data_IF_660477384038
#
_entry.id   IF_660477384038
#
_cell.length_a   1.000
_cell.length_b   1.000
_cell.length_c   1.000
_cell.angle_alpha   90.00
_cell.angle_beta   90.00
_cell.angle_gamma   90.00
#
_symmetry.space_group_name_H-M   'P 1'
#
loop_
_entity.id
_entity.type
_entity.pdbx_description
1 polymer ?
#
# COMPACT_ATOMS: atom_id res chain seq x y z
N UNK A 1 20.14 9.03 6.13
CA UNK A 1 18.70 10.02 7.29
C UNK A 1 17.62 8.59 7.50
N UNK A 2 17.46 8.12 8.66
CA UNK A 2 16.77 6.90 8.98
C UNK A 2 15.03 7.70 8.89
N UNK A 3 14.36 7.61 7.89
CA UNK A 3 12.87 7.63 8.49
C UNK A 3 12.04 6.53 8.99
N UNK A 4 10.96 6.96 9.82
CA UNK A 4 9.93 6.19 10.22
C UNK A 4 8.36 6.93 10.03
N UNK A 5 8.02 6.61 9.01
CA UNK A 5 6.91 6.38 9.14
C UNK A 5 5.48 5.78 9.89
N UNK A 6 4.71 6.50 10.64
CA UNK A 6 3.89 5.38 11.50
C UNK A 6 2.71 6.53 12.28
N UNK A 7 1.42 5.42 12.24
CA UNK A 7 0.00 5.70 13.02
C UNK A 7 0.61 4.95 14.30
N UNK A 8 1.70 4.78 14.89
CA UNK A 8 1.79 4.40 16.28
C UNK A 8 1.84 5.19 17.31
N UNK A 9 1.78 4.78 18.58
CA UNK A 9 1.72 6.16 19.49
C UNK A 9 2.48 5.40 20.95
N UNK A 10 2.24 5.89 22.46
CA UNK A 10 3.01 5.41 23.26
C UNK A 10 4.47 4.70 23.27
N UNK A 11 4.50 3.50 23.76
CA UNK A 11 5.29 2.89 24.11
C UNK A 11 5.92 1.52 22.95
N UNK A 12 5.33 1.45 21.84
CA UNK A 12 5.46 0.46 20.54
C UNK A 12 6.36 2.23 19.87
N UNK A 13 5.58 3.14 19.26
CA UNK A 13 6.56 4.50 18.85
C UNK A 13 7.82 4.81 19.16
N UNK A 14 8.10 4.37 21.08
CA UNK A 14 9.41 4.95 21.19
C UNK A 14 10.16 3.64 20.88
N UNK A 15 9.75 2.87 21.09
CA UNK A 15 10.72 1.05 21.22
C UNK A 15 10.77 0.89 19.40
N UNK A 16 10.49 1.46 18.54
CA UNK A 16 10.39 1.21 17.07
C UNK A 16 11.83 2.28 16.95
N UNK A 17 11.43 3.43 17.62
CA UNK A 17 12.23 5.31 17.51
C UNK A 17 13.65 4.97 17.98
N UNK A 18 13.65 4.07 19.18
CA UNK A 18 15.11 4.58 20.09
C UNK A 18 15.72 2.77 19.31
N UNK A 19 15.19 1.78 18.85
CA UNK A 19 16.03 0.50 19.08
C UNK A 19 16.33 0.71 17.68
N UNK A 20 16.24 1.67 16.65
CA UNK A 20 16.33 1.54 15.56
C UNK A 20 17.04 2.99 14.85
N UNK A 21 17.65 3.85 15.89
CA UNK A 21 18.22 4.93 15.65
C UNK A 21 17.38 5.89 14.86
N UNK A 22 15.85 6.32 14.87
CA UNK A 22 15.18 6.86 13.61
C UNK A 22 15.72 8.10 14.11
N UNK A 23 16.37 9.05 13.15
CA UNK A 23 16.48 10.76 12.85
C UNK A 23 15.64 11.40 12.66
N UNK A 24 14.39 10.67 11.43
CA UNK A 24 12.91 11.15 11.44
C UNK A 24 11.67 10.80 11.34
N UNK A 25 10.78 12.00 11.95
CA UNK A 25 9.49 10.99 12.10
C UNK A 25 8.40 11.26 11.56
N UNK A 26 7.35 10.98 10.69
CA UNK A 26 6.62 11.47 10.01
C UNK A 26 5.01 10.15 10.40
N UNK A 27 4.56 11.33 11.20
CA UNK A 27 2.87 11.12 11.47
C UNK A 27 2.12 11.13 10.74
N UNK A 28 1.21 10.26 10.57
CA UNK A 28 0.06 9.26 9.95
C UNK A 28 -0.68 9.57 10.73
N UNK A 29 -1.90 10.23 10.27
CA UNK A 29 -3.23 10.01 11.08
C UNK A 29 -4.66 10.41 10.82
N UNK A 30 -5.49 10.12 10.92
CA UNK A 30 -7.21 9.94 10.90
C UNK A 30 -7.40 11.48 11.08
N UNK A 31 -8.20 12.27 10.88
CA UNK A 31 -8.91 13.87 11.42
C UNK A 31 -9.80 13.32 12.56
N UNK A 32 -9.66 12.16 13.06
CA UNK A 32 -10.80 11.55 14.47
C UNK A 32 -9.85 11.95 15.71
N UNK A 33 -8.43 12.27 15.31
CA UNK A 33 -7.32 12.29 16.88
C UNK A 33 -6.24 13.13 16.07
N UNK A 34 -6.25 13.89 17.74
CA UNK A 34 -5.69 15.46 18.09
C UNK A 34 -5.09 15.08 19.23
N UNK A 35 -3.70 14.17 20.16
CA UNK A 35 -2.84 13.68 20.92
C UNK A 35 -1.69 13.75 19.99
N UNK A 36 -0.87 15.41 19.94
CA UNK A 36 0.14 15.26 19.80
C UNK A 36 1.54 15.12 20.40
N UNK A 37 1.42 14.62 21.64
CA UNK A 37 2.23 14.87 22.86
C UNK A 37 3.58 14.66 22.45
N UNK A 38 4.17 13.50 21.18
CA UNK A 38 4.98 13.08 20.96
C UNK A 38 5.73 14.19 19.67
N UNK A 39 4.66 14.87 19.22
CA UNK A 39 5.46 15.24 18.00
C UNK A 39 6.67 16.71 18.42
N UNK A 40 6.66 17.01 19.73
CA UNK A 40 7.56 17.70 20.23
C UNK A 40 9.45 17.67 20.34
N UNK A 41 9.27 16.11 20.08
CA UNK A 41 10.36 15.43 20.65
C UNK A 41 11.17 14.82 19.16
N UNK A 42 10.34 15.01 18.25
CA UNK A 42 11.28 15.02 17.20
C UNK A 42 11.04 15.05 15.87
N UNK A 43 12.04 15.54 15.07
CA UNK A 43 12.22 16.37 13.66
C UNK A 43 11.61 15.90 12.95
N UNK A 44 10.02 15.97 12.39
CA UNK A 44 9.24 15.44 12.17
C UNK A 44 7.29 16.04 11.42
N UNK A 45 7.01 15.82 10.18
CA UNK A 45 6.09 16.41 10.23
C UNK A 45 4.93 15.26 10.21
N UNK A 46 3.48 15.95 10.43
CA UNK A 46 2.28 15.50 10.68
C UNK A 46 1.19 15.18 9.15
N UNK A 47 1.03 13.80 9.07
CA UNK A 47 0.31 13.97 7.62
C UNK A 47 -1.14 13.05 8.27
N UNK A 48 -2.19 14.05 7.87
CA UNK A 48 -3.27 13.73 7.90
C UNK A 48 -4.52 13.21 6.78
N UNK A 49 -5.28 11.96 6.94
CA UNK A 49 -5.40 11.82 5.93
C UNK A 49 -7.16 11.83 5.90
N UNK A 50 -7.33 12.69 4.80
CA UNK A 50 -8.39 13.86 5.23
C UNK A 50 -9.69 13.07 4.16
N UNK A 51 -9.90 11.29 4.20
CA UNK A 51 -10.97 10.83 2.87
C UNK A 51 -11.04 9.56 3.64
N UNK A 52 -12.26 9.25 3.44
CA UNK A 52 -13.23 8.13 4.05
C UNK A 52 -12.51 6.50 2.47
N UNK A 53 -12.05 7.06 1.32
CA UNK A 53 -11.57 6.25 0.41
C UNK A 53 -10.08 5.20 0.66
N UNK A 54 -10.76 4.41 0.84
CA UNK A 54 -9.38 3.49 1.37
C UNK A 54 -8.03 3.63 0.26
N UNK A 55 -8.69 3.85 -0.84
CA UNK A 55 -7.24 3.91 -2.10
C UNK A 55 -6.77 5.26 -2.42
N UNK A 56 -7.66 6.16 -2.03
CA UNK A 56 -7.00 7.51 -1.75
C UNK A 56 -5.96 7.93 -0.41
N UNK A 57 -6.27 7.28 0.52
CA UNK A 57 -5.51 7.19 1.92
C UNK A 57 -4.46 6.46 1.41
N UNK A 58 -4.26 5.68 0.71
CA UNK A 58 -3.31 4.49 0.60
C UNK A 58 -2.30 5.40 -0.90
N UNK A 59 -3.10 5.42 -1.58
CA UNK A 59 -2.28 6.53 -2.28
C UNK A 59 -1.52 7.51 -1.64
N UNK A 60 -2.15 8.61 -1.40
CA UNK A 60 -1.45 9.44 -0.46
C UNK A 60 -0.32 8.98 0.70
N UNK A 61 -0.56 7.67 1.30
CA UNK A 61 0.71 7.39 2.09
C UNK A 61 1.79 6.85 1.18
N UNK A 62 1.26 6.00 -0.24
CA UNK A 62 2.60 5.76 -1.62
C UNK A 62 3.17 7.08 -1.44
N UNK A 63 2.71 8.40 -1.36
CA UNK A 63 3.55 9.38 -2.24
C UNK A 63 4.28 10.34 -1.10
N UNK A 64 4.03 10.09 -0.05
CA UNK A 64 4.34 10.33 1.74
C UNK A 64 6.30 9.58 1.70
N UNK A 65 5.91 7.69 1.71
CA UNK A 65 6.84 7.25 1.29
C UNK A 65 7.87 7.21 0.38
N UNK A 66 7.28 7.62 -0.89
CA UNK A 66 8.31 7.96 -1.87
C UNK A 66 8.94 9.44 -1.83
N UNK A 67 8.05 9.84 -0.94
CA UNK A 67 9.49 11.12 -0.42
C UNK A 67 9.83 10.79 0.32
N UNK A 68 9.75 10.61 0.99
CA UNK A 68 10.77 9.95 2.50
C UNK A 68 12.06 9.21 1.61
N UNK A 69 11.95 8.32 0.99
CA UNK A 69 12.91 7.62 0.02
C UNK A 69 13.84 8.10 -0.69
N UNK A 70 13.41 10.02 -1.15
CA UNK A 70 14.70 10.20 -1.82
C UNK A 70 15.64 10.92 -0.97
N UNK A 71 15.57 10.55 0.10
CA UNK A 71 16.10 11.86 1.44
C UNK A 71 17.31 10.17 2.21
N UNK A 72 17.04 9.20 2.12
CA UNK A 72 17.38 7.99 2.86
C UNK A 72 16.31 6.58 3.33
N UNK A 73 16.94 5.86 3.97
CA UNK A 73 16.26 4.52 4.38
C UNK A 73 15.35 4.96 5.47
N UNK A 74 13.98 4.10 4.68
CA UNK A 74 12.72 4.71 5.32
C UNK A 74 12.21 3.06 6.12
N UNK A 75 11.04 3.37 6.86
CA UNK A 75 11.08 2.57 8.32
C UNK A 75 9.71 3.29 8.36
N UNK A 76 8.76 1.84 8.21
CA UNK A 76 7.18 1.71 8.37
C UNK A 76 6.88 1.50 9.43
N UNK A 77 5.81 1.42 10.90
CA UNK A 77 5.46 1.21 11.68
C UNK A 77 3.94 1.39 12.03
N UNK A 78 2.93 0.18 12.14
CA UNK A 78 1.73 0.51 12.17
C UNK A 78 1.13 -0.62 12.98
N UNK A 79 -0.11 0.22 14.01
CA UNK A 79 -1.13 -0.35 14.77
C UNK A 79 -2.33 -1.09 14.16
N UNK A 80 -3.14 -1.28 14.57
CA UNK A 80 -4.54 -1.95 14.15
C UNK A 80 -5.72 -1.01 13.77
N UNK A 81 -5.64 0.16 13.94
CA UNK A 81 -6.32 0.69 13.68
C UNK A 81 -7.11 0.88 12.14
N UNK A 82 -8.06 1.92 11.44
CA UNK A 82 -8.28 2.33 10.22
C UNK A 82 -7.28 2.39 9.18
N UNK A 83 -6.36 2.96 9.54
CA UNK A 83 -5.04 3.22 8.71
C UNK A 83 -3.76 2.54 8.87
N UNK A 84 -3.97 2.04 9.60
CA UNK A 84 -2.72 0.73 9.37
C UNK A 84 -2.86 -0.40 8.48
N UNK A 85 -3.41 -1.02 8.36
CA UNK A 85 -3.27 -1.91 7.45
C UNK A 85 -3.48 -1.47 5.88
N UNK A 86 -3.93 0.32 5.38
CA UNK A 86 -3.54 0.81 4.71
C UNK A 86 -1.98 0.95 4.27
N UNK A 87 -1.61 1.89 5.25
CA UNK A 87 -0.21 2.15 5.97
C UNK A 87 0.83 0.90 5.60
N UNK A 88 1.02 -0.05 5.90
CA UNK A 88 1.07 -1.43 5.67
C UNK A 88 1.49 -2.08 4.26
N UNK A 89 0.51 -1.50 3.50
CA UNK A 89 0.15 -2.10 1.81
C UNK A 89 0.84 -0.89 1.53
N UNK A 90 0.83 -0.04 1.78
CA UNK A 90 1.94 1.32 1.26
C UNK A 90 3.16 0.43 1.34
N UNK A 91 3.50 0.23 2.54
CA UNK A 91 5.12 0.44 2.71
C UNK A 91 5.31 -1.34 1.96
N UNK A 92 4.88 -1.86 1.90
CA UNK A 92 4.69 -3.08 0.67
C UNK A 92 5.14 -3.02 -0.73
N UNK A 93 4.12 -2.11 -0.85
CA UNK A 93 4.10 -1.99 -2.53
C UNK A 93 5.36 -0.74 -2.66
N UNK A 94 5.53 0.68 -2.37
CA UNK A 94 6.73 0.82 -2.06
C UNK A 94 8.47 0.53 -1.49
N UNK A 95 8.32 -0.70 -1.16
CA UNK A 95 9.73 -1.27 -0.54
C UNK A 95 10.03 -0.77 0.13
N UNK A 96 9.74 -0.31 1.25
CA UNK A 96 10.67 0.18 2.16
C UNK A 96 11.87 -1.06 3.30
N UNK A 97 12.56 0.12 3.46
CA UNK A 97 13.66 -1.01 4.03
C UNK A 97 13.64 -1.69 5.51
N UNK A 98 12.13 -1.46 6.34
CA UNK A 98 11.97 -2.36 7.64
C UNK A 98 10.30 -2.16 7.97
N UNK A 99 9.52 -3.09 8.44
CA UNK A 99 7.99 -2.88 8.57
C UNK A 99 8.06 -3.59 10.13
N UNK A 100 7.34 -2.68 10.76
CA UNK A 100 7.20 -3.07 12.29
C UNK A 100 5.52 -3.00 12.42
N UNK A 101 4.97 -4.03 13.42
CA UNK A 101 3.62 -3.95 14.07
C UNK A 101 3.38 -3.79 14.99
N UNK A 102 2.49 -3.16 15.87
CA UNK A 102 2.46 -3.26 17.66
C UNK A 102 1.49 -4.33 17.90
N UNK A 103 1.97 -5.12 18.26
CA UNK A 103 1.19 -6.14 19.11
C UNK A 103 1.35 -6.14 20.78
N UNK A 104 0.52 -5.83 21.78
CA UNK A 104 0.34 -6.02 22.98
C UNK A 104 1.52 -4.98 23.42
N UNK A 105 1.50 -3.95 22.67
CA UNK A 105 2.70 -2.94 23.21
C UNK A 105 4.01 -3.37 23.14
N UNK A 106 4.21 -4.23 22.13
CA UNK A 106 5.72 -4.86 21.84
C UNK A 106 5.61 -4.76 20.06
N UNK A 107 6.60 -4.07 20.20
CA UNK A 107 6.80 -3.97 18.56
C UNK A 107 7.38 -5.17 17.85
N UNK A 108 7.03 -5.80 16.91
CA UNK A 108 7.46 -6.44 15.76
C UNK A 108 7.68 -6.04 14.48
N UNK A 109 9.06 -6.70 14.67
CA UNK A 109 9.81 -6.20 12.69
C UNK A 109 8.74 -7.52 11.59
N UNK A 110 8.37 -6.95 11.15
CA UNK A 110 7.79 -8.10 9.96
C UNK A 110 8.92 -8.68 9.10
N UNK A 111 8.52 -9.58 7.99
CA UNK A 111 8.99 -10.00 6.62
C UNK A 111 8.68 -8.28 5.80
N UNK A 112 9.27 -8.32 4.68
CA UNK A 112 8.82 -7.66 3.38
C UNK A 112 7.93 -8.51 2.87
N UNK A 113 6.27 -8.58 2.95
CA UNK A 113 5.80 -9.61 1.54
C UNK A 113 5.93 -8.98 0.09
N UNK A 114 5.94 -9.84 -0.36
CA UNK A 114 6.23 -9.72 -2.34
C UNK A 114 5.26 -10.37 -2.57
N UNK A 115 4.21 -9.42 -3.42
CA UNK A 115 3.47 -9.55 -4.01
C UNK A 115 3.82 -10.43 -5.35
N UNK A 116 3.82 -11.53 -5.68
CA UNK A 116 4.24 -12.05 -6.92
C UNK A 116 2.63 -11.68 -8.36
N UNK A 117 2.99 -11.25 -8.98
CA UNK A 117 2.48 -10.42 -9.95
C UNK A 117 3.61 -10.09 -11.34
N UNK A 118 3.07 -10.98 -12.19
CA UNK A 118 4.25 -10.86 -13.46
C UNK A 118 3.42 -9.17 -13.99
N UNK A 119 4.70 -9.02 -14.84
CA UNK A 119 4.52 -7.73 -15.65
C UNK A 119 3.18 -7.82 -16.87
N UNK A 120 2.70 -8.61 -17.27
CA UNK A 120 1.63 -9.19 -18.36
C UNK A 120 0.66 -8.80 -17.43
N UNK A 121 0.95 -9.48 -16.13
CA UNK A 121 -0.60 -9.38 -15.07
C UNK A 121 -0.92 -7.94 -14.25
N UNK A 122 0.05 -6.93 -14.40
CA UNK A 122 0.27 -5.82 -13.93
C UNK A 122 -0.27 -4.80 -15.23
N UNK A 123 -0.07 -4.91 -16.20
CA UNK A 123 -0.29 -4.45 -17.50
C UNK A 123 -1.75 -4.81 -18.02
N UNK A 124 -2.86 -5.85 -17.77
CA UNK A 124 -3.52 -6.46 -17.41
C UNK A 124 -4.79 -5.40 -16.87
N UNK A 125 -4.48 -5.33 -15.56
CA UNK A 125 -4.66 -4.52 -14.69
C UNK A 125 -5.03 -3.05 -14.77
N UNK A 126 -3.82 -2.68 -15.04
CA UNK A 126 -3.95 -1.28 -15.93
C UNK A 126 -4.85 -0.91 -17.28
N UNK A 127 -4.91 -1.93 -17.98
CA UNK A 127 -5.75 -1.60 -19.06
C UNK A 127 -7.56 -1.70 -18.51
N UNK A 128 -7.88 -2.46 -17.40
CA UNK A 128 -8.84 -2.75 -16.80
C UNK A 128 -9.31 -1.24 -16.02
N UNK A 129 -8.14 -0.65 -15.83
CA UNK A 129 -9.05 0.46 -14.66
C UNK A 129 -9.54 1.17 -14.80
N UNK A 130 -9.29 1.67 -17.05
CA UNK A 130 -10.03 2.92 -17.37
C UNK A 130 -11.21 2.44 -18.08
N UNK A 131 -11.66 0.92 -18.40
CA UNK A 131 -12.78 0.59 -18.56
C UNK A 131 -12.96 -1.22 -18.50
N UNK A 132 -14.18 -1.37 -18.73
CA UNK A 132 -14.18 -3.20 -18.98
C UNK A 132 -13.91 -3.57 -20.40
N UNK A 133 -13.41 -4.44 -20.55
CA UNK A 133 -12.64 -5.06 -21.59
C UNK A 133 -13.05 -6.42 -22.16
N UNK A 134 -13.15 -6.75 -22.99
CA UNK A 134 -12.89 -8.82 -23.48
C UNK A 134 -11.64 -8.92 -23.17
N UNK A 135 -11.23 -10.05 -23.77
CA UNK A 135 -10.29 -10.56 -24.03
C UNK A 135 -9.53 -10.33 -25.01
N UNK A 136 -10.26 -10.27 -26.41
CA UNK A 136 -9.56 -9.88 -27.24
C UNK A 136 -9.16 -8.46 -27.09
N UNK A 137 -10.12 -7.35 -26.62
CA UNK A 137 -9.02 -5.96 -26.80
C UNK A 137 -8.24 -6.05 -25.73
N UNK A 138 -7.73 -6.64 -24.68
CA UNK A 138 -6.98 -7.06 -23.38
C UNK A 138 -5.94 -7.25 -24.43
N UNK A 139 -6.38 -8.48 -25.15
CA UNK A 139 -4.49 -9.03 -25.86
C UNK A 139 -4.00 -8.19 -26.68
N UNK A 140 -4.99 -7.52 -27.12
CA UNK A 140 -4.34 -6.19 -28.36
C UNK A 140 -3.73 -4.81 -27.88
N UNK A 141 -4.16 -4.92 -26.42
CA UNK A 141 -3.85 -3.24 -25.66
C UNK A 141 -2.49 -4.22 -25.22
N UNK A 142 -2.71 -4.93 -23.79
CA UNK A 142 -1.20 -5.46 -23.67
C UNK A 142 -0.04 -6.07 -23.86
N UNK A 143 -0.75 -6.76 -25.47
CA UNK A 143 0.56 -7.19 -26.59
C UNK A 143 1.27 -8.30 -26.18
N UNK A 144 0.25 -9.48 -26.08
CA UNK A 144 0.28 -10.92 -25.20
C UNK A 144 -0.66 -11.63 -26.41
N UNK A 145 -0.61 -13.11 -26.40
CA UNK A 145 -1.68 -14.01 -26.99
C UNK A 145 -3.12 -14.02 -26.41
N UNK A 146 -3.91 -14.19 -27.29
CA UNK A 146 -5.72 -14.57 -26.45
C UNK A 146 -5.37 -15.29 -25.46
N UNK A 147 -4.86 -16.94 -26.02
CA UNK A 147 -4.27 -18.14 -25.02
C UNK A 147 -3.55 -17.06 -23.53
N UNK A 148 -2.99 -16.34 -23.24
CA UNK A 148 -1.71 -16.01 -22.39
C UNK A 148 -2.84 -15.07 -21.50
N UNK A 149 -3.84 -14.18 -22.21
CA UNK A 149 -4.49 -13.40 -21.69
C UNK A 149 -5.66 -14.22 -20.39
N UNK A 150 -6.50 -15.36 -21.39
CA UNK A 150 -6.94 -16.10 -20.66
C UNK A 150 -6.01 -16.68 -19.33
N UNK A 151 -5.13 -17.17 -19.35
CA UNK A 151 -4.91 -17.98 -18.19
C UNK A 151 -4.29 -16.52 -17.21
N UNK A 152 -3.86 -15.49 -17.83
CA UNK A 152 -3.63 -14.51 -16.42
C UNK A 152 -4.98 -13.72 -16.18
N UNK A 153 -6.03 -14.20 -17.06
CA UNK A 153 -7.40 -13.79 -16.55
C UNK A 153 -7.85 -14.75 -15.26
N UNK A 154 -7.68 -15.67 -15.29
CA UNK A 154 -8.09 -16.83 -14.30
C UNK A 154 -7.88 -16.64 -13.30
N UNK A 155 -6.22 -16.47 -13.32
CA UNK A 155 -5.31 -16.14 -12.19
C UNK A 155 -5.86 -15.05 -11.55
N UNK A 156 -5.66 -13.90 -12.21
CA UNK A 156 -6.70 -12.16 -10.89
C UNK A 156 -7.82 -12.77 -10.94
N UNK A 157 -8.62 -13.54 -11.11
CA UNK A 157 -9.74 -13.72 -10.80
C UNK A 157 -9.98 -14.61 -9.64
N UNK A 158 -8.74 -15.35 -9.14
CA UNK A 158 -8.51 -16.49 -8.60
C UNK A 158 -8.03 -15.75 -7.04
N UNK A 159 -7.19 -14.80 -7.68
CA UNK A 159 -7.09 -13.83 -6.40
C UNK A 159 -7.84 -12.88 -6.36
N UNK A 160 -9.29 -12.42 -7.14
CA UNK A 160 -9.80 -11.61 -6.53
C UNK A 160 -9.62 -10.43 -6.98
N UNK A 161 -8.80 -9.88 -8.37
CA UNK A 161 -8.56 -8.88 -8.38
C UNK A 161 -8.95 -8.26 -10.09
N UNK A 162 -9.58 -9.60 -10.30
CA UNK A 162 -10.37 -9.00 -11.64
C UNK A 162 -11.82 -10.16 -10.99
N UNK A 163 -13.03 -9.42 -12.25
CA UNK A 163 -14.35 -10.18 -12.09
C UNK A 163 -14.90 -9.95 -13.69
N UNK A 164 -15.25 -11.18 -13.93
CA UNK A 164 -15.96 -11.38 -15.20
C UNK A 164 -17.31 -10.62 -15.45
N UNK A 165 -18.30 -10.47 -16.41
CA UNK A 165 -19.54 -9.70 -16.46
C UNK A 165 -20.08 -11.31 -17.12
N UNK A 166 -21.07 -12.46 -16.67
CA UNK A 166 -21.87 -13.41 -16.79
C UNK A 166 -22.37 -12.85 -18.64
N UNK A 167 -22.71 -11.51 -19.04
CA UNK A 167 -23.66 -11.42 -20.23
C UNK A 167 -22.61 -10.80 -21.00
N UNK A 168 -21.69 -10.59 -20.83
CA UNK A 168 -20.69 -9.55 -22.35
C UNK A 168 -19.58 -10.33 -22.48
N UNK A 169 -19.19 -10.80 -21.45
CA UNK A 169 -17.89 -11.58 -21.34
C UNK A 169 -16.73 -10.42 -21.20
N UNK A 170 -17.09 -9.84 -20.72
CA UNK A 170 -15.76 -8.43 -19.84
C UNK A 170 -15.64 -8.72 -18.70
N UNK A 171 -14.21 -8.24 -19.01
CA UNK A 171 -13.55 -8.45 -17.50
C UNK A 171 -13.80 -6.86 -16.67
N UNK A 172 -13.80 -6.43 -15.47
CA UNK A 172 -13.43 -5.82 -14.86
C UNK A 172 -12.44 -5.62 -13.62
N UNK A 173 -12.02 -4.60 -13.42
CA UNK A 173 -10.87 -4.35 -11.90
C UNK A 173 -12.02 -4.33 -10.65
N UNK A 174 -11.68 -5.22 -9.86
CA UNK A 174 -12.20 -5.17 -8.26
C UNK A 174 -11.63 -4.05 -7.55
N UNK A 175 -12.03 -3.69 -6.61
CA UNK A 175 -11.31 -2.84 -5.25
C UNK A 175 -10.00 -3.18 -5.06
N UNK A 176 -9.93 -4.67 -4.86
CA UNK A 176 -8.96 -5.32 -4.65
C UNK A 176 -7.51 -4.57 -5.92
N UNK A 177 -7.96 -5.27 -6.90
CA UNK A 177 -6.98 -5.25 -7.77
C UNK A 177 -6.85 -3.65 -7.91
N UNK A 178 -7.07 -2.56 -7.64
CA UNK A 178 -6.71 -1.37 -7.80
C UNK A 178 -6.10 -1.16 -6.46
N UNK A 179 -5.71 -1.61 -5.64
CA UNK A 179 -4.71 -1.70 -4.46
C UNK A 179 -3.55 -2.15 -5.31
N UNK A 180 -3.20 -2.83 -6.35
CA UNK A 180 -2.29 -2.96 -6.73
C UNK A 180 -1.60 -2.46 -7.87
N UNK A 181 -2.50 -1.46 -8.23
CA UNK A 181 -2.06 -0.46 -9.42
C UNK A 181 -1.87 1.22 -9.03
N UNK A 182 -2.37 1.26 -7.63
CA UNK A 182 -2.00 1.77 -7.60
C UNK A 182 -0.50 3.62 -6.94
#
# INVERSE_FOLDING_TARGET
>A
MKTLITNLRGRCLFDVTMRNKIDGLILVQSEKFDDLSLEKFVKGGLIKIETEDPLKACYKMCEVIRGAKKHGEVYVAYNGDDLGGLLALAAFKEGVDAIFTCFRETSVRLPIPRLDISDSKLRILEVLEDENLTAVEIAKRVGVSRAMVYKHLSDLIEMGLVKQSHLLEKYSITKAGKFVTI
#
